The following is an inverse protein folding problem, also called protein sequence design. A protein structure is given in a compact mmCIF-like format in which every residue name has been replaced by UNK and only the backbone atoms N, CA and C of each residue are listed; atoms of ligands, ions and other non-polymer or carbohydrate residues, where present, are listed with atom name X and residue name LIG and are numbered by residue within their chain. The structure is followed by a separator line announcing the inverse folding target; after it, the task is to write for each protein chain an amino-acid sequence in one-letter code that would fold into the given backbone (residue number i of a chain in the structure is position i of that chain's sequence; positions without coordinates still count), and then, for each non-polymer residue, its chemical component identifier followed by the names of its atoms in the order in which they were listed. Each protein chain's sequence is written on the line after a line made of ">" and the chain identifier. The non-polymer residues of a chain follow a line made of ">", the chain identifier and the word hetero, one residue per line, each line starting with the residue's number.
data_IF_814992342595
#
_entry.id   IF_814992342595
#
_cell.length_a   1.000
_cell.length_b   1.000
_cell.length_c   1.000
_cell.angle_alpha   90.00
_cell.angle_beta   90.00
_cell.angle_gamma   90.00
#
_symmetry.space_group_name_H-M   'P 1'
#
loop_
_entity.id
_entity.type
_entity.pdbx_description
1 polymer ?
#
# COMPACT_ATOMS: atom_id res chain seq x y z
N UNK A 1 10.03 -19.11 5.64
CA UNK A 1 10.62 -18.07 6.08
C UNK A 1 10.69 -17.55 5.90
N UNK A 2 10.20 -16.09 7.04
CA UNK A 2 10.15 -14.87 6.61
C UNK A 2 10.83 -13.70 7.57
N UNK A 3 11.23 -12.34 6.92
CA UNK A 3 12.54 -11.58 7.34
C UNK A 3 11.54 -10.31 7.93
N UNK A 4 12.18 -9.49 8.69
CA UNK A 4 11.80 -8.36 8.79
C UNK A 4 10.98 -7.64 7.91
N UNK A 5 12.41 -7.20 6.91
CA UNK A 5 12.00 -6.62 5.60
C UNK A 5 11.00 -6.86 4.53
N UNK A 6 10.50 -8.00 4.66
CA UNK A 6 9.02 -8.69 4.11
C UNK A 6 7.78 -8.09 5.07
N UNK A 7 8.53 -8.13 5.84
CA UNK A 7 7.22 -7.50 6.94
C UNK A 7 7.09 -5.58 6.48
N UNK A 8 8.69 -5.38 6.60
CA UNK A 8 8.15 -3.60 6.19
C UNK A 8 7.63 -3.80 4.79
N UNK A 9 7.54 -4.75 4.05
CA UNK A 9 7.65 -4.38 2.41
C UNK A 9 5.70 -4.36 2.43
N UNK A 10 5.46 -5.71 3.02
CA UNK A 10 3.97 -6.03 3.28
C UNK A 10 2.82 -4.78 3.99
N UNK A 11 3.27 -4.51 4.97
CA UNK A 11 3.36 -3.67 5.80
C UNK A 11 2.83 -2.03 4.83
N UNK A 12 4.11 -1.33 4.35
CA UNK A 12 4.02 -0.34 3.62
C UNK A 12 3.37 -0.35 2.06
N UNK A 13 3.25 -1.40 1.76
CA UNK A 13 2.51 -1.85 0.74
C UNK A 13 0.83 -1.28 0.86
N UNK A 14 0.57 -1.27 2.22
CA UNK A 14 -1.02 -1.14 2.25
C UNK A 14 -1.12 0.43 2.52
N UNK A 15 -2.20 1.00 1.74
CA UNK A 15 -2.62 2.68 2.42
C UNK A 15 -2.85 2.91 3.23
N UNK A 16 -2.09 4.18 3.71
CA UNK A 16 -2.24 5.23 5.02
C UNK A 16 -1.09 4.27 5.86
N UNK A 17 -0.37 3.48 6.29
CA UNK A 17 0.11 2.73 6.67
C UNK A 17 1.58 3.49 7.15
N UNK A 18 2.21 3.96 8.51
CA UNK A 18 3.04 4.77 8.93
C UNK A 18 4.15 3.63 9.66
N UNK A 19 5.09 3.86 9.51
CA UNK A 19 6.23 2.97 10.00
C UNK A 19 6.82 3.65 11.34
N UNK A 20 6.98 3.07 12.38
CA UNK A 20 7.53 3.64 13.72
C UNK A 20 8.71 3.16 13.73
N UNK A 21 10.18 3.24 13.99
CA UNK A 21 11.04 2.37 14.56
C UNK A 21 11.66 2.86 15.55
N UNK A 22 11.84 2.18 16.81
CA UNK A 22 12.25 2.28 18.51
C UNK A 22 13.74 0.79 18.33
N UNK A 23 14.94 1.25 18.40
CA UNK A 23 15.90 0.78 18.29
C UNK A 23 15.82 -0.13 17.09
N UNK A 24 15.59 -1.52 17.42
CA UNK A 24 15.42 -2.70 16.72
C UNK A 24 13.69 -3.01 16.35
N UNK A 25 13.08 -2.20 16.99
CA UNK A 25 11.54 -3.06 16.73
C UNK A 25 10.95 -1.75 15.87
N UNK A 26 10.01 -1.86 15.43
CA UNK A 26 9.04 -1.75 13.77
C UNK A 26 7.39 -1.73 14.23
N UNK A 27 7.62 -0.68 14.02
CA UNK A 27 5.95 -0.58 14.94
C UNK A 27 5.27 0.05 13.24
N UNK A 28 3.92 -0.55 12.66
CA UNK A 28 3.42 -0.38 11.64
C UNK A 28 1.71 0.00 12.00
N UNK A 29 1.65 1.17 12.17
CA UNK A 29 0.08 1.80 12.11
C UNK A 29 -0.46 2.46 11.19
N UNK A 30 -1.63 2.33 10.91
CA UNK A 30 -3.00 3.11 9.77
C UNK A 30 -3.98 3.50 10.41
N UNK A 31 -3.96 5.33 10.40
CA UNK A 31 -4.72 6.32 11.25
C UNK A 31 -4.40 6.22 12.46
N UNK A 32 -3.46 5.60 13.61
CA UNK A 32 -3.26 5.60 14.67
C UNK A 32 -3.14 4.68 15.23
N UNK A 33 -4.09 3.61 14.75
CA UNK A 33 -4.27 2.25 15.44
C UNK A 33 -3.12 1.21 14.78
N UNK A 34 -2.37 0.44 15.83
CA UNK A 34 -1.13 -0.39 15.46
C UNK A 34 -1.87 -1.92 14.59
N UNK A 35 -1.40 -1.89 13.70
CA UNK A 35 -1.33 -3.41 12.45
C UNK A 35 -0.62 -4.57 12.68
N UNK A 36 0.87 -4.26 13.34
CA UNK A 36 1.68 -4.75 13.10
C UNK A 36 2.89 -4.31 13.75
N UNK A 37 3.57 -5.26 14.96
CA UNK A 37 4.82 -5.05 15.18
C UNK A 37 5.72 -6.17 14.98
N UNK A 38 7.28 -6.14 14.49
CA UNK A 38 8.65 -6.70 14.27
C UNK A 38 9.07 -6.61 16.08
N UNK A 39 9.58 -7.48 16.51
CA UNK A 39 10.46 -7.28 17.79
C UNK A 39 11.50 -7.19 17.52
N UNK A 40 12.78 -6.79 18.15
CA UNK A 40 14.15 -7.24 18.61
C UNK A 40 14.43 -8.52 18.06
N UNK A 41 13.60 -9.20 18.36
CA UNK A 41 13.74 -10.83 18.53
C UNK A 41 13.05 -11.51 17.20
N UNK A 42 12.73 -10.79 16.17
CA UNK A 42 12.10 -11.35 15.31
C UNK A 42 10.91 -12.18 15.46
N UNK A 43 10.16 -11.32 16.35
CA UNK A 43 8.64 -12.24 16.32
C UNK A 43 7.66 -10.50 15.69
N UNK A 44 6.99 -11.66 15.07
CA UNK A 44 5.76 -10.79 14.36
C UNK A 44 4.79 -10.45 15.51
N UNK A 45 3.73 -9.32 16.25
CA UNK A 45 2.79 -8.97 16.88
C UNK A 45 1.93 -8.32 16.15
N UNK A 46 0.81 -8.98 16.66
CA UNK A 46 -0.67 -8.33 16.16
C UNK A 46 -1.62 -8.29 16.89
N UNK A 47 -2.25 -7.16 17.33
CA UNK A 47 -3.31 -6.33 17.97
C UNK A 47 -4.57 -7.73 18.37
N UNK A 48 -4.55 -8.50 19.19
CA UNK A 48 -5.53 -9.52 19.81
C UNK A 48 -5.17 -11.02 19.04
N UNK A 49 -3.77 -11.35 18.81
CA UNK A 49 -3.59 -12.45 18.48
C UNK A 49 -2.25 -12.67 18.96
N UNK A 50 -1.60 -14.23 19.14
CA UNK A 50 -0.37 -14.63 19.49
C UNK A 50 0.89 -14.47 18.88
N UNK A 51 1.53 -13.44 19.77
CA UNK A 51 3.15 -13.44 18.98
C UNK A 51 3.62 -14.52 17.94
N UNK A 52 4.51 -14.86 16.65
CA UNK A 52 4.62 -15.58 16.18
C UNK A 52 5.83 -15.26 15.60
N UNK A 53 7.09 -15.93 16.17
CA UNK A 53 8.05 -15.49 15.56
C UNK A 53 8.08 -16.41 13.33
N UNK A 54 9.16 -14.94 13.27
CA UNK A 54 8.63 -14.86 11.53
C UNK A 54 9.92 -15.81 10.75
N UNK A 55 10.39 -16.81 11.83
CA UNK A 55 11.65 -17.90 11.34
C UNK A 55 10.44 -19.10 10.74
N UNK A 56 9.23 -19.07 11.63
CA UNK A 56 8.11 -20.15 11.79
C UNK A 56 7.05 -20.14 10.85
N UNK A 57 7.34 -18.73 10.22
CA UNK A 57 5.57 -18.52 9.05
C UNK A 57 6.45 -18.14 7.83
N UNK A 58 5.60 -18.67 6.36
CA UNK A 58 6.18 -17.92 5.24
C UNK A 58 5.51 -16.30 5.13
N UNK A 59 5.73 -16.07 3.99
CA UNK A 59 5.95 -14.89 3.56
C UNK A 59 4.36 -14.32 2.77
N UNK A 60 3.36 -15.79 2.64
CA UNK A 60 1.97 -15.67 2.51
C UNK A 60 1.17 -15.45 3.55
N UNK A 61 1.74 -16.41 4.37
CA UNK A 61 0.75 -16.09 5.75
C UNK A 61 1.50 -14.91 6.37
N UNK A 62 2.27 -14.25 6.53
CA UNK A 62 2.92 -13.17 7.43
C UNK A 62 2.26 -12.11 6.71
N UNK A 63 1.82 -12.17 5.19
CA UNK A 63 1.50 -11.07 4.81
C UNK A 63 -0.24 -11.43 4.63
N UNK A 64 -0.66 -12.30 4.88
CA UNK A 64 -2.48 -12.28 5.57
C UNK A 64 -2.57 -11.81 6.42
N UNK A 65 -1.78 -12.63 7.75
CA UNK A 65 -1.84 -11.94 8.75
C UNK A 65 -1.81 -10.11 8.68
N UNK A 66 -0.76 -9.38 8.35
CA UNK A 66 -0.60 -7.99 7.84
C UNK A 66 -1.75 -7.55 7.76
N UNK A 67 -2.31 -7.98 6.41
CA UNK A 67 -3.16 -7.15 5.74
C UNK A 67 -4.73 -7.68 6.45
N UNK A 68 -5.10 -8.63 7.27
CA UNK A 68 -6.23 -8.63 7.84
C UNK A 68 -6.11 -7.89 9.11
N UNK A 69 -4.89 -7.71 9.66
CA UNK A 69 -4.79 -6.75 10.93
C UNK A 69 -4.90 -5.14 10.69
N UNK A 70 -4.64 -4.57 9.20
CA UNK A 70 -4.98 -3.52 8.58
C UNK A 70 -6.36 -3.43 7.82
N UNK A 71 -7.46 -4.38 7.72
CA UNK A 71 -8.63 -4.17 7.44
C UNK A 71 -9.43 -4.10 8.54
N UNK A 72 -9.03 -4.80 9.73
CA UNK A 72 -9.73 -4.38 10.77
C UNK A 72 -9.57 -3.19 11.81
N UNK A 73 -8.12 -2.65 11.21
CA UNK A 73 -8.01 -1.47 12.02
C UNK A 73 -8.29 0.10 11.22
N UNK A 74 -8.37 0.05 10.06
CA UNK A 74 -8.32 0.83 8.97
C UNK A 74 -9.58 1.23 8.38
N UNK A 75 -9.36 3.22 8.68
CA UNK A 75 -11.17 3.44 8.21
C UNK A 75 -11.30 2.60 6.83
N UNK A 76 -13.06 3.09 7.05
CA UNK A 76 -13.74 2.75 5.66
C UNK A 76 -13.19 3.83 4.66
N UNK A 77 -13.01 4.85 4.42
CA UNK A 77 -12.39 5.59 3.26
C UNK A 77 -10.78 5.03 2.81
N UNK A 78 -9.92 4.34 3.51
CA UNK A 78 -8.88 3.91 2.91
C UNK A 78 -9.22 2.09 2.43
N UNK A 79 -9.93 1.44 3.42
CA UNK A 79 -10.90 0.20 3.56
C UNK A 79 -11.28 0.21 1.36
N UNK A 80 -12.57 1.22 1.39
CA UNK A 80 -12.87 1.88 0.18
C UNK A 80 -12.08 1.87 -0.89
N UNK A 81 -10.71 2.60 -1.24
CA UNK A 81 -9.79 3.23 -1.86
C UNK A 81 -9.02 2.02 -2.37
N UNK A 82 -8.65 1.19 -1.40
CA UNK A 82 -8.47 -0.09 -1.83
C UNK A 82 -8.64 -1.43 -2.89
N UNK A 83 -10.35 -1.31 -2.43
CA UNK A 83 -10.84 -2.24 -3.27
C UNK A 83 -11.40 -1.44 -4.66
N UNK A 84 -11.25 -0.25 -4.40
CA UNK A 84 -11.59 0.52 -6.08
C UNK A 84 -10.50 0.75 -6.74
N UNK A 85 -9.14 0.70 -6.11
CA UNK A 85 -8.18 0.35 -6.67
C UNK A 85 -7.78 -1.10 -7.43
N UNK A 86 -8.27 -2.29 -6.74
CA UNK A 86 -8.61 -3.66 -6.97
C UNK A 86 -9.37 -4.03 -8.19
N UNK A 87 -10.23 -3.27 -7.87
CA UNK A 87 -11.02 -3.42 -9.19
C UNK A 87 -11.07 -2.41 -10.05
N UNK A 88 -10.29 -1.60 -10.29
CA UNK A 88 -10.11 -0.03 -11.21
C UNK A 88 -9.49 -0.92 -12.62
N UNK A 89 -10.38 -0.63 -13.52
CA UNK A 89 -9.70 -1.05 -14.54
C UNK A 89 -9.29 -0.04 -15.42
N UNK A 90 -7.99 0.19 -16.61
CA UNK A 90 -7.63 1.00 -16.89
C UNK A 90 -9.08 1.90 -18.40
N UNK A 91 -8.98 3.48 -18.09
CA UNK A 91 -10.07 3.58 -19.17
C UNK A 91 -11.68 3.82 -18.28
N UNK A 92 -11.96 2.94 -17.51
CA UNK A 92 -13.12 3.27 -16.39
C UNK A 92 -13.31 3.90 -15.26
N UNK A 93 -12.23 4.37 -14.72
CA UNK A 93 -11.89 5.39 -14.10
C UNK A 93 -11.85 6.57 -14.33
N UNK A 94 -13.11 7.65 -14.27
CA UNK A 94 -13.18 9.05 -14.55
C UNK A 94 -12.52 9.55 -15.95
N UNK A 95 -11.70 10.29 -15.64
CA UNK A 95 -11.10 10.88 -17.07
C UNK A 95 -9.84 10.42 -17.51
N UNK A 96 -9.52 9.56 -16.86
CA UNK A 96 -8.25 8.72 -16.66
C UNK A 96 -7.62 7.81 -17.53
N UNK A 97 -6.54 8.05 -18.39
CA UNK A 97 -6.58 7.04 -19.99
C UNK A 97 -6.08 5.94 -20.17
N UNK A 98 -7.21 5.06 -20.95
CA UNK A 98 -6.76 4.30 -20.90
C UNK A 98 -5.74 3.72 -21.21
N UNK A 99 -5.11 4.09 -22.08
CA UNK A 99 -3.52 4.23 -22.45
C UNK A 99 -2.42 4.17 -21.06
N UNK A 100 -2.63 4.17 -19.96
CA UNK A 100 -1.86 4.17 -18.86
C UNK A 100 -1.83 2.90 -18.44
N UNK A 101 -2.83 2.04 -18.95
CA UNK A 101 -2.67 0.74 -18.33
C UNK A 101 -3.37 0.52 -17.15
N UNK A 102 -3.52 -0.63 -16.54
CA UNK A 102 -4.66 -1.04 -15.98
C UNK A 102 -3.39 -1.00 -14.61
N UNK A 103 -2.16 -1.44 -13.97
CA UNK A 103 -1.27 -1.26 -13.43
C UNK A 103 -1.12 0.33 -13.15
N UNK A 104 -1.25 1.19 -13.89
CA UNK A 104 -1.02 2.60 -13.38
C UNK A 104 -1.87 3.06 -13.44
N UNK A 105 -3.13 2.71 -13.49
CA UNK A 105 -4.64 3.02 -12.88
C UNK A 105 -4.78 2.56 -11.42
N UNK A 106 -4.81 1.49 -11.35
CA UNK A 106 -5.08 1.37 -10.05
C UNK A 106 -3.71 1.82 -8.74
N UNK A 107 -2.82 2.00 -9.31
CA UNK A 107 -1.58 2.97 -8.38
C UNK A 107 -2.07 4.22 -8.12
N UNK A 108 -2.91 5.13 -9.11
CA UNK A 108 -3.49 6.16 -8.95
C UNK A 108 -4.98 6.33 -7.96
N UNK A 109 -6.09 5.06 -8.25
CA UNK A 109 -6.98 5.25 -7.79
C UNK A 109 -6.58 4.58 -6.43
N UNK A 110 -5.33 3.63 -5.92
CA UNK A 110 -5.09 3.60 -4.28
C UNK A 110 -4.52 4.91 -3.75
N UNK A 111 -4.09 5.98 -4.44
CA UNK A 111 -3.88 7.49 -3.74
C UNK A 111 -4.86 8.32 -4.18
N UNK A 112 -6.24 8.14 -4.05
CA UNK A 112 -7.19 8.59 -4.10
C UNK A 112 -7.47 9.54 -5.57
N UNK A 113 -6.83 9.06 -6.67
CA UNK A 113 -6.59 9.81 -7.83
C UNK A 113 -8.10 9.26 -8.97
N UNK A 114 -8.49 9.83 -9.17
CA UNK A 114 -9.68 9.20 -9.48
C UNK A 114 -9.78 10.16 -11.05
N UNK A 115 -9.23 11.09 -11.17
CA UNK A 115 -9.64 12.18 -12.23
C UNK A 115 -8.10 13.08 -12.71
N UNK A 116 -7.91 13.70 -13.90
CA UNK A 116 -6.81 14.35 -14.33
C UNK A 116 -6.37 15.37 -13.58
N UNK A 117 -7.34 15.98 -12.69
CA UNK A 117 -7.74 16.91 -12.22
C UNK A 117 -7.00 17.08 -10.66
N UNK A 118 -7.48 15.62 -10.19
CA UNK A 118 -6.09 15.02 -9.08
C UNK A 118 -5.44 15.15 -9.08
N UNK A 119 -4.35 15.36 -10.59
CA UNK A 119 -3.23 15.58 -10.61
C UNK A 119 -2.00 16.68 -10.61
N UNK A 120 -3.16 17.82 -9.99
CA UNK A 120 -2.45 19.11 -9.68
C UNK A 120 -1.80 19.21 -9.24
N UNK A 121 -0.71 20.00 -9.11
CA UNK A 121 0.39 19.56 -8.47
C UNK A 121 1.18 18.30 -7.70
N UNK A 122 1.06 17.49 -8.37
CA UNK A 122 1.82 16.21 -8.45
C UNK A 122 3.05 16.53 -10.02
N UNK A 123 3.94 16.10 -9.79
CA UNK A 123 5.54 15.99 -10.73
C UNK A 123 5.21 15.14 -11.31
N UNK A 124 6.28 14.82 -12.18
CA UNK A 124 6.28 13.85 -12.95
C UNK A 124 7.57 12.80 -12.15
N UNK A 125 8.33 13.28 -11.45
CA UNK A 125 9.25 12.67 -11.22
C UNK A 125 8.41 11.73 -9.79
N UNK A 126 7.54 12.43 -8.71
CA UNK A 126 6.37 12.33 -7.84
C UNK A 126 5.90 10.55 -8.76
N UNK A 127 5.49 10.64 -9.89
CA UNK A 127 4.60 9.51 -10.51
C UNK A 127 5.31 8.91 -10.80
N UNK A 128 6.71 9.15 -10.99
CA UNK A 128 7.50 7.43 -11.42
C UNK A 128 8.25 7.16 -10.26
N UNK A 129 8.73 7.73 -8.88
CA UNK A 129 8.59 7.25 -8.08
C UNK A 129 7.58 6.39 -7.61
N UNK A 130 6.18 6.31 -7.94
CA UNK A 130 5.27 4.95 -7.53
C UNK A 130 5.65 3.71 -8.34
N UNK A 131 5.38 2.82 -7.36
CA UNK A 131 4.97 1.28 -8.02
C UNK A 131 3.66 1.39 -8.85
N UNK A 132 4.16 0.25 -9.80
CA UNK A 132 2.69 0.36 -10.97
C UNK A 132 2.36 1.73 -11.87
N UNK A 133 3.28 2.83 -11.71
CA UNK A 133 3.40 4.00 -13.20
C UNK A 133 4.47 4.11 -13.36
N UNK A 134 4.66 3.33 -14.67
CA UNK A 134 5.84 3.07 -15.74
C UNK A 134 6.05 4.79 -16.62
N UNK A 135 6.95 4.57 -17.15
CA UNK A 135 7.40 5.97 -17.77
C UNK A 135 6.33 6.19 -18.83
N UNK A 136 5.97 5.34 -19.55
CA UNK A 136 5.06 5.25 -20.33
C UNK A 136 3.40 6.10 -20.12
N UNK A 137 3.52 5.69 -18.50
CA UNK A 137 2.38 6.02 -17.96
C UNK A 137 2.58 7.60 -17.42
N UNK A 138 3.42 8.07 -17.21
CA UNK A 138 3.74 9.63 -16.68
C UNK A 138 3.80 10.06 -18.06
N UNK A 139 4.25 9.79 -19.53
CA UNK A 139 4.37 10.58 -20.61
C UNK A 139 3.06 10.77 -21.13
N UNK A 140 2.11 9.75 -21.04
CA UNK A 140 0.49 9.81 -21.19
C UNK A 140 -0.18 10.71 -20.32
N UNK A 141 0.37 10.49 -19.55
CA UNK A 141 -0.56 11.71 -17.91
C UNK A 141 -0.50 12.66 -18.32
N UNK A 142 0.95 13.32 -18.73
CA UNK A 142 1.22 14.48 -18.82
C UNK A 142 0.61 15.31 -20.01
N UNK A 143 0.75 13.95 -21.36
CA UNK A 143 0.17 14.72 -22.65
C UNK A 143 -1.47 14.88 -22.65
N UNK A 144 -2.02 14.30 -21.38
CA UNK A 144 -3.51 14.10 -21.24
C UNK A 144 -4.26 15.30 -20.31
N UNK A 145 -2.91 15.85 -19.28
CA UNK A 145 -3.86 16.97 -18.48
C UNK A 145 -3.52 18.25 -19.53
#
# INVERSE_FOLDING_TARGET
>A
MTTPAQIRKAALALPGVDEAVEGRQRTYSVAGAVVAVVTPDADLRIPGRQDVALAGINGMESNALVRQAWYAAAPESLTARLRAAEEAVAGEVGDLPKSIGTPATRALVERGITCLADLDGITEETLASWHGVGPTAVRILRESR
#
